data_IF_112536575226
#
_entry.id   IF_112536575226
#
_cell.length_a   1.000
_cell.length_b   1.000
_cell.length_c   1.000
_cell.angle_alpha   90.00
_cell.angle_beta   90.00
_cell.angle_gamma   90.00
#
_symmetry.space_group_name_H-M   'P 1'
#
loop_
_entity.id
_entity.type
_entity.pdbx_description
1 polymer ?
#
# COMPACT_ATOMS: atom_id res chain seq x y z
N UNK A 1 -6.15 -2.52 11.65
CA UNK A 1 -6.03 -1.26 12.13
C UNK A 1 -5.73 -0.13 10.99
N UNK A 2 -4.71 -0.49 10.24
CA UNK A 2 -4.58 0.27 9.62
C UNK A 2 -5.74 1.00 8.36
N UNK A 3 -6.44 -0.20 7.94
CA UNK A 3 -7.59 0.66 7.01
C UNK A 3 -8.19 1.95 7.90
N UNK A 4 -8.48 1.96 9.29
CA UNK A 4 -9.37 3.15 10.22
C UNK A 4 -8.18 3.97 9.96
N UNK A 5 -6.96 3.75 10.27
CA UNK A 5 -6.23 5.26 10.45
C UNK A 5 -5.61 6.02 8.65
N UNK A 6 -5.57 4.79 7.79
CA UNK A 6 -5.75 5.60 6.71
C UNK A 6 -7.18 6.12 6.31
N UNK A 7 -8.27 5.45 6.37
CA UNK A 7 -9.96 6.20 6.75
C UNK A 7 -9.97 7.46 7.43
N UNK A 8 -9.15 7.48 8.34
CA UNK A 8 -9.38 8.54 9.26
C UNK A 8 -8.78 10.00 9.29
N UNK A 9 -7.75 9.29 8.54
CA UNK A 9 -6.61 10.52 7.78
C UNK A 9 -6.64 11.06 6.36
N UNK A 10 -8.00 10.39 5.89
CA UNK A 10 -8.76 10.72 4.29
C UNK A 10 -9.93 12.21 5.11
N UNK A 11 -10.86 11.25 5.98
CA UNK A 11 -11.50 12.30 6.57
C UNK A 11 -11.30 13.80 6.77
N UNK A 12 -10.27 13.65 7.46
CA UNK A 12 -8.59 14.60 7.93
C UNK A 12 -8.64 15.52 6.86
N UNK A 13 -8.28 14.96 5.80
CA UNK A 13 -7.41 16.09 4.43
C UNK A 13 -8.57 16.32 4.03
N UNK A 14 -9.86 15.20 3.84
CA UNK A 14 -11.14 16.12 2.86
C UNK A 14 -11.48 17.51 3.81
N UNK A 15 -11.37 17.44 5.19
CA UNK A 15 -12.11 18.41 6.13
C UNK A 15 -10.96 20.04 5.96
N UNK A 16 -9.66 19.44 6.12
CA UNK A 16 -8.53 20.29 6.66
C UNK A 16 -7.70 20.75 5.40
N UNK A 17 -7.74 20.01 4.38
CA UNK A 17 -6.58 20.55 3.01
C UNK A 17 -7.42 21.66 2.39
N UNK A 18 -8.35 21.69 2.10
CA UNK A 18 -8.94 23.30 1.73
C UNK A 18 -8.84 24.50 2.61
N UNK A 19 -8.90 24.27 3.84
CA UNK A 19 -8.88 25.22 5.09
C UNK A 19 -7.30 25.64 4.77
N UNK A 20 -6.61 24.46 4.88
CA UNK A 20 -5.12 25.14 4.87
C UNK A 20 -4.68 25.67 3.60
N UNK A 21 -5.03 25.49 2.77
CA UNK A 21 -4.40 26.11 1.49
C UNK A 21 -5.36 27.17 1.21
N UNK A 22 -6.52 27.66 1.67
CA UNK A 22 -6.98 28.85 1.68
C UNK A 22 -6.55 29.96 3.15
N UNK A 23 -5.70 29.06 3.67
CA UNK A 23 -5.21 30.02 5.12
C UNK A 23 -4.01 31.20 4.41
N UNK A 24 -4.06 31.89 5.16
CA UNK A 24 -2.76 32.82 4.98
C UNK A 24 -1.56 32.74 6.22
N UNK A 25 -0.44 31.80 5.43
CA UNK A 25 0.51 30.77 6.16
C UNK A 25 1.37 30.85 5.67
N UNK A 26 2.67 30.67 5.85
CA UNK A 26 3.97 30.41 4.90
C UNK A 26 3.82 29.20 3.94
N UNK A 27 3.91 29.73 2.77
CA UNK A 27 4.09 27.83 1.92
C UNK A 27 4.85 26.84 2.46
N UNK A 28 5.91 26.88 2.70
CA UNK A 28 6.38 26.47 3.49
C UNK A 28 5.53 25.22 4.70
N UNK A 29 4.80 25.72 5.04
CA UNK A 29 4.14 24.95 6.14
C UNK A 29 2.92 24.25 5.75
N UNK A 30 2.38 25.16 4.53
CA UNK A 30 1.04 24.92 3.72
C UNK A 30 1.66 22.94 2.71
N UNK A 31 2.90 23.07 2.49
CA UNK A 31 3.53 21.61 1.98
C UNK A 31 3.62 20.67 2.27
N UNK A 32 4.11 21.16 3.66
CA UNK A 32 4.03 20.05 4.73
C UNK A 32 2.93 19.15 5.02
N UNK A 33 2.06 20.16 5.49
CA UNK A 33 0.65 19.98 6.06
C UNK A 33 -0.20 18.85 4.60
N UNK A 34 0.15 19.14 3.17
CA UNK A 34 -0.34 18.81 2.45
C UNK A 34 0.27 17.17 2.39
N UNK A 35 1.57 17.62 2.63
CA UNK A 35 2.13 15.99 2.82
C UNK A 35 1.45 14.97 3.76
N UNK A 36 1.91 15.49 5.00
CA UNK A 36 1.00 14.60 6.02
C UNK A 36 -0.28 14.54 6.07
N UNK A 37 -0.74 15.30 5.72
CA UNK A 37 -2.74 15.33 5.19
C UNK A 37 -2.49 13.81 4.39
N UNK A 38 -1.95 13.88 3.06
CA UNK A 38 -2.24 13.21 2.60
C UNK A 38 -1.03 11.73 1.92
N UNK A 39 -0.70 11.44 3.53
CA UNK A 39 0.58 10.24 3.20
C UNK A 39 -0.38 9.18 2.70
N UNK A 40 -1.24 8.42 3.44
CA UNK A 40 -2.15 7.85 3.03
C UNK A 40 -2.98 7.51 1.91
N UNK A 41 -2.43 8.91 0.32
CA UNK A 41 -3.07 7.90 -0.05
C UNK A 41 -2.04 7.41 -1.55
N UNK A 42 -1.11 7.19 -1.03
CA UNK A 42 0.36 6.95 -1.76
C UNK A 42 -0.21 5.28 -1.96
N UNK A 43 -0.87 4.71 -0.86
CA UNK A 43 -1.80 3.03 -1.09
C UNK A 43 -2.72 2.96 -1.96
N UNK A 44 -3.29 4.06 -2.20
CA UNK A 44 -4.22 4.52 -3.83
C UNK A 44 -3.25 4.02 -4.76
N UNK A 45 -2.23 5.53 -5.01
CA UNK A 45 -1.67 5.55 -6.12
C UNK A 45 -0.66 4.05 -6.33
N UNK A 46 -0.24 3.29 -5.48
CA UNK A 46 0.44 2.44 -4.89
C UNK A 46 -0.43 1.00 -6.39
N UNK A 47 -2.01 1.12 -6.10
CA UNK A 47 -3.00 -0.47 -6.95
C UNK A 47 -2.58 0.23 -8.12
N UNK A 48 -3.05 1.55 -8.65
CA UNK A 48 -2.90 2.60 -9.78
C UNK A 48 -1.67 2.01 -10.10
N UNK A 49 -0.43 1.93 -9.58
CA UNK A 49 1.22 1.67 -10.46
C UNK A 49 0.99 -0.06 -10.71
N UNK A 50 0.41 -0.60 -9.56
CA UNK A 50 0.54 -1.86 -9.93
C UNK A 50 -0.65 -2.44 -10.96
N UNK A 51 -1.71 -1.69 -11.23
CA UNK A 51 -2.27 -2.20 -12.31
C UNK A 51 -1.44 -1.60 -13.56
N UNK A 52 -0.82 -0.85 -13.76
CA UNK A 52 0.08 -0.12 -14.99
C UNK A 52 0.88 -1.09 -15.17
N UNK A 53 1.86 -1.90 -14.32
CA UNK A 53 2.89 -2.60 -14.51
C UNK A 53 3.15 -3.03 -15.51
N UNK A 54 1.98 -4.09 -15.77
CA UNK A 54 1.95 -5.22 -16.65
C UNK A 54 1.47 -4.17 -18.71
N UNK A 55 0.87 -3.64 -18.71
CA UNK A 55 0.68 -2.62 -19.86
C UNK A 55 1.69 -1.72 -20.31
N UNK A 56 2.41 -1.26 -18.67
CA UNK A 56 3.94 -0.51 -19.07
C UNK A 56 4.94 -1.62 -19.99
N UNK A 57 4.45 -2.34 -19.04
CA UNK A 57 6.19 -3.54 -19.50
C UNK A 57 5.43 -4.22 -20.81
N UNK A 58 4.41 -4.23 -21.51
CA UNK A 58 4.23 -4.71 -22.72
C UNK A 58 4.65 -3.28 -23.75
N UNK A 59 3.92 -2.19 -23.51
CA UNK A 59 4.36 -0.97 -24.68
C UNK A 59 5.61 -0.97 -24.39
N UNK A 60 6.39 -0.58 -23.34
CA UNK A 60 7.80 -0.62 -23.40
C UNK A 60 8.83 -1.40 -24.22
N UNK A 61 7.94 -2.91 -24.47
CA UNK A 61 9.08 -3.31 -25.30
C UNK A 61 9.22 -3.32 -26.65
N UNK A 62 8.17 -2.28 -27.18
CA UNK A 62 8.00 -2.01 -28.69
C UNK A 62 8.79 -0.26 -28.70
N UNK A 63 9.38 0.04 -27.96
CA UNK A 63 9.72 1.61 -27.95
C UNK A 63 11.39 1.41 -27.73
N UNK A 64 11.73 2.06 -28.81
CA UNK A 64 13.39 1.60 -28.91
C UNK A 64 13.87 3.10 -28.85
N UNK A 65 14.07 3.98 -27.40
CA UNK A 65 13.99 4.71 -26.82
C UNK A 65 14.63 4.57 -25.33
N UNK A 66 16.16 4.69 -25.29
CA UNK A 66 16.48 4.81 -24.35
C UNK A 66 16.98 6.27 -23.71
N UNK A 67 15.88 7.04 -24.13
CA UNK A 67 16.24 8.44 -23.28
C UNK A 67 15.29 8.69 -22.55
N UNK A 68 14.07 7.29 -22.23
CA UNK A 68 12.98 7.34 -21.07
C UNK A 68 13.76 6.70 -19.75
N UNK A 69 15.36 5.83 -20.11
CA UNK A 69 15.78 5.36 -18.65
C UNK A 69 16.47 6.74 -18.06
N UNK A 70 17.03 8.15 -18.31
CA UNK A 70 17.32 9.03 -18.40
C UNK A 70 16.16 9.44 -17.32
N UNK A 71 14.43 9.47 -17.41
CA UNK A 71 13.55 9.94 -16.64
C UNK A 71 13.52 8.45 -15.86
N UNK A 72 13.87 7.29 -15.59
CA UNK A 72 13.24 6.18 -15.14
C UNK A 72 13.95 5.97 -13.88
N UNK A 73 15.49 5.96 -13.82
CA UNK A 73 16.39 5.77 -13.50
C UNK A 73 16.85 6.76 -11.83
N UNK A 74 16.36 8.01 -12.35
CA UNK A 74 16.04 9.32 -11.11
C UNK A 74 15.05 9.41 -10.40
N UNK A 75 13.62 8.97 -11.27
CA UNK A 75 12.43 8.31 -10.72
C UNK A 75 12.73 7.51 -9.77
N UNK A 76 12.83 6.18 -10.49
CA UNK A 76 13.12 5.17 -9.44
C UNK A 76 14.31 5.48 -8.36
N UNK A 77 15.57 5.92 -8.27
CA UNK A 77 16.13 6.15 -7.33
C UNK A 77 15.41 7.03 -6.45
N UNK A 78 14.79 8.20 -6.71
CA UNK A 78 14.31 8.87 -5.91
C UNK A 78 12.42 7.95 -5.05
N UNK A 79 11.84 7.48 -5.77
CA UNK A 79 10.69 6.96 -5.58
C UNK A 79 10.82 5.46 -3.93
N UNK A 80 12.23 4.43 -4.78
CA UNK A 80 12.58 3.88 -3.94
C UNK A 80 13.69 3.36 -3.00
N UNK A 81 14.41 4.24 -3.26
CA UNK A 81 15.63 4.60 -2.60
C UNK A 81 15.15 5.62 -1.37
N UNK A 82 14.14 6.50 -1.46
CA UNK A 82 13.77 7.23 -0.30
C UNK A 82 12.71 6.28 0.79
N UNK A 83 12.06 5.05 -0.05
CA UNK A 83 11.59 4.05 1.23
C UNK A 83 12.71 3.15 1.85
N UNK A 84 14.03 3.00 1.09
CA UNK A 84 15.04 2.06 1.62
C UNK A 84 15.58 2.67 2.74
N UNK A 85 16.08 4.34 1.90
CA UNK A 85 16.60 5.17 3.43
C UNK A 85 15.55 5.41 4.80
N UNK A 86 14.23 5.41 4.65
CA UNK A 86 13.50 5.38 5.88
C UNK A 86 13.48 4.57 6.47
N UNK A 87 13.41 3.33 5.92
CA UNK A 87 13.53 1.84 6.33
C UNK A 87 15.10 1.48 7.46
N UNK A 88 16.20 1.79 6.60
CA UNK A 88 17.54 1.75 6.95
C UNK A 88 17.32 2.56 8.65
N UNK A 89 17.24 3.72 8.11
CA UNK A 89 17.72 4.86 9.31
C UNK A 89 16.34 4.93 10.20
N UNK A 90 15.51 4.58 10.57
CA UNK A 90 14.24 4.16 11.38
C UNK A 90 14.78 3.18 12.00
N UNK A 91 14.99 2.11 11.18
CA UNK A 91 15.19 0.68 11.84
C UNK A 91 16.83 0.61 12.45
N UNK A 92 17.64 1.66 12.36
CA UNK A 92 19.17 1.82 12.68
C UNK A 92 18.81 2.92 13.81
N UNK A 93 18.16 3.62 14.22
CA UNK A 93 17.75 4.46 15.36
C UNK A 93 16.95 3.64 16.38
N UNK A 94 16.16 2.45 16.05
CA UNK A 94 15.26 1.84 16.84
C UNK A 94 16.66 0.84 17.73
N UNK A 95 17.17 -0.62 16.60
CA UNK A 95 17.86 -1.19 17.34
C UNK A 95 19.33 -1.18 16.97
N UNK A 96 20.22 -0.21 16.60
CA UNK A 96 21.51 0.17 16.29
C UNK A 96 21.82 -1.13 15.19
N UNK A 97 21.34 -2.23 14.27
CA UNK A 97 21.70 -3.07 13.44
C UNK A 97 21.23 -2.74 12.08
N UNK A 98 21.82 -2.31 11.30
CA UNK A 98 21.12 -2.02 9.75
C UNK A 98 21.36 -3.21 8.75
N UNK A 99 22.35 -4.46 9.18
CA UNK A 99 22.48 -5.68 8.60
C UNK A 99 21.35 -6.27 8.50
N UNK A 100 20.36 -6.88 10.12
CA UNK A 100 18.82 -6.93 10.30
C UNK A 100 18.02 -6.02 9.05
N UNK A 101 18.11 -4.84 9.41
CA UNK A 101 17.33 -3.80 8.41
C UNK A 101 17.15 -4.51 7.28
N UNK A 102 18.57 -4.96 6.35
CA UNK A 102 18.67 -4.66 5.18
C UNK A 102 17.66 -6.38 4.57
N UNK A 103 18.38 -7.40 5.72
CA UNK A 103 17.49 -8.70 5.41
C UNK A 103 16.21 -8.38 5.99
N UNK A 104 15.37 -7.68 6.16
CA UNK A 104 13.58 -7.31 6.79
C UNK A 104 12.95 -6.32 5.53
N UNK A 105 14.01 -5.69 4.91
CA UNK A 105 13.05 -4.70 3.89
C UNK A 105 12.85 -5.21 3.02
N UNK A 106 12.96 -6.75 2.28
CA UNK A 106 11.95 -6.77 1.21
C UNK A 106 10.62 -7.47 1.51
N UNK A 107 10.56 -8.09 3.06
CA UNK A 107 9.81 -8.69 3.42
C UNK A 107 8.70 -7.26 3.85
N UNK A 108 9.11 -6.06 4.59
CA UNK A 108 8.63 -4.69 4.85
C UNK A 108 7.86 -4.35 3.59
N UNK A 109 8.27 -4.37 2.69
CA UNK A 109 8.07 -3.43 1.44
C UNK A 109 6.73 -4.46 0.75
N UNK A 110 6.98 -5.87 0.90
CA UNK A 110 5.67 -6.62 0.16
C UNK A 110 4.34 -6.55 1.47
N UNK A 111 4.92 -6.42 2.76
CA UNK A 111 3.44 -6.28 3.49
C UNK A 111 3.08 -4.69 3.04
N UNK A 112 3.64 -3.69 3.12
CA UNK A 112 3.37 -2.34 2.97
C UNK A 112 2.30 -2.79 1.43
N UNK A 113 2.99 -3.79 0.32
CA UNK A 113 2.48 -3.44 -0.89
C UNK A 113 1.08 -4.57 -0.71
N UNK A 114 0.84 -5.49 -0.06
CA UNK A 114 -0.17 -6.19 0.55
C UNK A 114 -1.13 -5.46 1.28
N UNK A 115 -0.81 -4.64 1.74
CA UNK A 115 -2.04 -4.12 2.69
C UNK A 115 -2.61 -3.11 1.67
N UNK A 116 -2.07 -2.46 0.75
CA UNK A 116 -2.44 -1.10 -0.29
C UNK A 116 -3.51 -1.26 -0.56
N UNK A 117 -4.44 -2.27 -0.63
CA UNK A 117 -5.54 -2.69 -1.56
C UNK A 117 -6.31 -1.99 -0.40
N UNK A 118 -6.91 -2.92 0.92
CA UNK A 118 -7.34 -2.62 2.14
C UNK A 118 -7.24 -0.99 2.37
N UNK A 119 -6.01 -0.35 2.13
CA UNK A 119 -5.80 0.81 2.75
C UNK A 119 -6.15 2.03 1.60
N UNK A 120 -6.32 1.93 0.42
CA UNK A 120 -6.67 2.60 -0.79
C UNK A 120 -8.00 2.70 -0.64
N UNK A 121 -8.83 1.27 -0.47
CA UNK A 121 -10.31 1.79 -0.27
C UNK A 121 -10.72 2.47 1.07
N UNK A 122 -9.76 2.35 2.32
CA UNK A 122 -10.15 2.78 3.35
C UNK A 122 -9.72 4.60 3.25
N UNK A 123 -9.39 5.17 2.24
CA UNK A 123 -9.18 6.19 1.44
C UNK A 123 -9.77 6.77 0.80
N UNK A 124 -10.72 5.85 -0.52
CA UNK A 124 -11.56 5.83 -1.24
C UNK A 124 -12.70 6.52 0.09
N UNK A 125 -13.32 5.20 0.79
CA UNK A 125 -14.35 6.10 1.48
C UNK A 125 -13.89 6.92 2.34
N UNK A 126 -12.87 7.41 2.77
CA UNK A 126 -12.93 8.53 3.55
C UNK A 126 -12.91 9.87 2.98
N UNK A 127 -12.91 9.76 1.60
CA UNK A 127 -13.23 10.60 0.59
C UNK A 127 -14.58 10.99 0.32
N UNK A 128 -15.22 10.10 -0.02
CA UNK A 128 -16.51 9.79 -0.73
C UNK A 128 -17.61 9.24 0.20
N UNK A 129 -16.99 8.23 1.19
CA UNK A 129 -17.91 7.92 1.73
C UNK A 129 -18.63 9.24 3.40
N UNK A 130 -20.19 8.80 3.80
CA UNK A 130 -20.63 9.85 4.21
C UNK A 130 -20.88 9.14 6.16
N UNK A 131 -19.83 7.91 5.91
CA UNK A 131 -20.06 7.55 7.50
C UNK A 131 -19.12 8.16 8.50
N UNK A 132 -20.15 8.87 9.28
CA UNK A 132 -19.37 9.54 10.56
C UNK A 132 -19.26 8.37 11.54
N UNK A 133 -19.37 7.28 11.40
CA UNK A 133 -19.32 6.02 13.29
C UNK A 133 -17.88 5.78 13.04
N UNK A 134 -17.36 6.36 13.99
CA UNK A 134 -16.67 5.47 14.78
C UNK A 134 -16.14 4.41 14.79
N UNK A 135 -15.90 3.57 14.41
CA UNK A 135 -15.93 1.78 15.02
C UNK A 135 -14.16 1.83 15.34
N UNK A 136 -14.42 1.36 16.81
CA UNK A 136 -13.59 1.39 17.51
C UNK A 136 -12.99 -0.02 17.27
N UNK A 137 -11.80 -0.38 17.54
CA UNK A 137 -10.79 -1.64 17.63
C UNK A 137 -11.46 -2.36 18.62
N UNK A 138 -12.02 -3.68 18.34
CA UNK A 138 -12.07 -4.44 19.64
C UNK A 138 -10.49 -4.52 20.78
N UNK A 139 -10.25 -4.08 21.42
CA UNK A 139 -9.23 -4.49 22.20
C UNK A 139 -9.76 -5.77 23.14
N UNK A 140 -9.12 -6.40 22.25
CA UNK A 140 -9.13 -7.94 22.70
C UNK A 140 -8.06 -8.53 24.25
N UNK A 141 -9.30 -8.30 25.15
CA UNK A 141 -8.46 -8.50 26.57
C UNK A 141 -8.14 -10.22 26.69
N UNK A 142 -7.11 -10.29 26.45
CA UNK A 142 -6.62 -11.57 26.99
C UNK A 142 -6.34 -12.13 28.17
N UNK A 143 -8.29 -11.51 28.87
CA UNK A 143 -7.97 -11.90 30.40
C UNK A 143 -9.58 -11.94 30.39
N UNK A 144 -9.86 -13.11 30.81
CA UNK A 144 -11.23 -13.80 30.97
C UNK A 144 -11.87 -14.60 29.84
N UNK A 145 -12.30 -15.69 29.68
CA UNK A 145 -13.51 -16.53 29.33
C UNK A 145 -14.66 -15.89 29.19
N UNK A 146 -14.99 -15.17 28.21
CA UNK A 146 -16.58 -15.36 28.43
C UNK A 146 -16.75 -15.30 26.53
N UNK A 147 -17.22 -16.43 26.45
CA UNK A 147 -17.41 -16.58 24.39
C UNK A 147 -18.94 -15.82 24.83
N UNK A 148 -19.00 -14.18 24.52
CA UNK A 148 -19.88 -13.62 24.11
C UNK A 148 -20.02 -14.21 22.29
N UNK A 149 -21.25 -13.93 21.86
CA UNK A 149 -21.77 -14.43 20.92
C UNK A 149 -21.85 -13.54 19.71
N UNK A 150 -20.31 -13.18 18.78
CA UNK A 150 -20.39 -12.09 17.85
C UNK A 150 -21.23 -12.75 17.14
N UNK A 151 -22.30 -11.45 16.72
CA UNK A 151 -22.81 -11.34 15.69
C UNK A 151 -21.92 -11.37 14.14
N UNK A 152 -21.69 -12.86 13.83
CA UNK A 152 -21.18 -13.14 12.80
C UNK A 152 -21.26 -13.27 11.20
N UNK A 153 -22.64 -12.95 11.08
CA UNK A 153 -23.12 -13.43 9.59
C UNK A 153 -22.88 -12.10 8.58
N UNK A 154 -23.04 -10.44 9.08
CA UNK A 154 -23.20 -9.45 8.15
C UNK A 154 -22.19 -8.84 7.45
N UNK A 155 -21.20 -9.16 8.59
CA UNK A 155 -19.44 -8.83 7.84
C UNK A 155 -19.08 -9.84 7.33
N UNK A 156 -19.27 -10.89 6.74
CA UNK A 156 -18.54 -11.51 6.07
C UNK A 156 -18.30 -11.54 4.20
N UNK A 157 -19.44 -11.27 4.04
CA UNK A 157 -19.28 -10.97 2.50
C UNK A 157 -19.06 -10.02 1.71
N UNK A 158 -18.42 -8.95 2.71
CA UNK A 158 -17.83 -7.17 2.16
C UNK A 158 -16.47 -7.84 1.89
N UNK A 159 -15.61 -8.84 3.36
CA UNK A 159 -14.51 -9.54 3.49
C UNK A 159 -14.12 -10.46 2.34
N UNK A 160 -15.24 -11.21 1.70
CA UNK A 160 -14.58 -11.62 1.07
C UNK A 160 -14.53 -11.43 -0.39
N UNK A 161 -14.79 -10.14 -1.33
CA UNK A 161 -14.48 -9.82 -2.38
C UNK A 161 -12.99 -9.23 -2.80
N UNK A 162 -13.05 -8.25 -1.18
CA UNK A 162 -11.58 -7.81 -0.90
C UNK A 162 -10.07 -8.44 -1.18
N UNK A 163 -10.60 -10.05 -0.33
CA UNK A 163 -9.70 -10.86 -0.22
C UNK A 163 -9.47 -11.38 -1.66
N UNK A 164 -10.61 -11.70 -2.29
CA UNK A 164 -10.42 -12.06 -3.48
C UNK A 164 -10.07 -11.27 -4.64
N UNK A 165 -9.65 -9.52 -4.50
CA UNK A 165 -9.16 -8.60 -5.32
C UNK A 165 -7.53 -8.57 -4.71
N UNK A 166 -7.40 -9.24 -3.35
CA UNK A 166 -5.72 -9.02 -2.98
C UNK A 166 -5.15 -10.42 -3.90
N UNK A 167 -5.90 -11.57 -3.59
CA UNK A 167 -5.45 -12.63 -4.27
C UNK A 167 -5.63 -12.48 -5.91
N UNK A 168 -6.22 -11.91 -6.76
CA UNK A 168 -6.89 -11.61 -7.86
C UNK A 168 -5.23 -11.06 -8.47
N UNK A 169 -4.94 -9.51 -7.63
CA UNK A 169 -3.75 -8.77 -7.86
C UNK A 169 -2.22 -9.58 -7.79
N UNK A 170 -2.14 -10.76 -6.74
CA UNK A 170 -1.27 -12.14 -6.44
C UNK A 170 -1.29 -12.92 -7.77
N UNK A 171 -2.08 -13.08 -8.33
CA UNK A 171 -2.10 -13.99 -9.41
C UNK A 171 -1.99 -13.51 -10.49
N UNK A 172 -2.26 -12.03 -10.68
CA UNK A 172 -1.92 -11.00 -11.91
C UNK A 172 -0.11 -10.75 -12.17
N UNK A 173 0.23 -10.60 -11.00
CA UNK A 173 1.84 -10.78 -10.95
C UNK A 173 2.30 -12.03 -11.32
N UNK A 174 1.89 -13.02 -11.27
CA UNK A 174 2.38 -14.27 -11.19
C UNK A 174 1.91 -14.14 -12.68
N UNK A 175 0.98 -13.61 -13.24
CA UNK A 175 1.42 -13.74 -15.10
C UNK A 175 2.03 -12.83 -15.54
N UNK A 176 1.89 -11.69 -15.11
CA UNK A 176 3.36 -10.75 -14.93
C UNK A 176 4.51 -11.20 -14.98
N UNK A 177 4.91 -12.01 -14.17
CA UNK A 177 6.30 -12.48 -14.17
C UNK A 177 6.47 -13.84 -15.07
N UNK A 178 5.35 -14.72 -15.87
CA UNK A 178 5.56 -15.53 -16.17
C UNK A 178 5.73 -14.84 -17.85
N UNK A 179 4.84 -13.75 -18.37
CA UNK A 179 5.46 -13.16 -19.34
C UNK A 179 6.97 -12.15 -19.52
N UNK A 180 7.02 -11.73 -17.61
CA UNK A 180 8.56 -11.17 -17.80
C UNK A 180 9.62 -12.01 -18.38
N UNK A 181 9.04 -13.32 -17.90
CA UNK A 181 10.27 -14.06 -18.31
C UNK A 181 10.51 -14.33 -20.09
N UNK A 182 9.13 -14.94 -20.24
CA UNK A 182 8.99 -14.84 -22.05
C UNK A 182 9.73 -13.64 -22.61
N UNK A 183 9.01 -12.72 -22.23
CA UNK A 183 9.85 -11.27 -23.06
C UNK A 183 11.04 -11.16 -22.82
N UNK A 184 11.71 -11.48 -21.42
CA UNK A 184 13.33 -11.36 -21.36
C UNK A 184 13.61 -10.04 -20.93
N UNK A 185 12.10 -9.67 -19.80
CA UNK A 185 12.18 -8.36 -19.06
C UNK A 185 12.69 -8.82 -17.43
N UNK A 186 14.33 -9.12 -17.76
CA UNK A 186 14.74 -9.37 -16.18
C UNK A 186 15.10 -8.67 -15.61
N UNK A 187 15.16 -7.57 -15.43
CA UNK A 187 15.25 -6.63 -14.87
C UNK A 187 14.24 -6.14 -13.57
N UNK A 188 12.88 -5.85 -14.49
CA UNK A 188 11.43 -5.93 -13.77
C UNK A 188 10.73 -7.23 -12.65
N UNK A 189 11.89 -8.30 -12.81
CA UNK A 189 11.49 -9.65 -12.12
C UNK A 189 11.92 -9.46 -10.57
N UNK A 190 12.51 -8.72 -10.14
CA UNK A 190 12.56 -8.66 -8.51
C UNK A 190 11.92 -8.04 -7.82
N UNK A 191 11.39 -6.90 -8.73
CA UNK A 191 10.26 -6.00 -8.56
C UNK A 191 8.76 -6.79 -8.08
N UNK A 192 8.83 -6.92 -9.49
CA UNK A 192 7.31 -7.99 -9.61
C UNK A 192 7.26 -8.96 -8.67
N UNK A 193 8.14 -9.54 -8.02
CA UNK A 193 8.11 -10.99 -7.01
C UNK A 193 7.94 -10.15 -5.70
N UNK A 194 8.32 -8.66 -5.72
CA UNK A 194 7.63 -8.18 -4.61
C UNK A 194 6.07 -7.64 -4.33
N UNK A 195 5.89 -7.31 -5.49
CA UNK A 195 4.37 -7.12 -5.98
C UNK A 195 3.81 -8.73 -5.38
N UNK A 196 4.01 -9.56 -6.18
CA UNK A 196 3.28 -10.75 -6.26
C UNK A 196 3.50 -11.29 -4.47
N UNK A 197 4.78 -11.28 -4.00
CA UNK A 197 4.76 -11.74 -2.47
C UNK A 197 3.98 -11.23 -1.61
N UNK A 198 3.63 -9.80 -1.32
CA UNK A 198 2.73 -8.86 -0.85
C UNK A 198 1.33 -9.20 -1.07
N UNK A 199 0.92 -9.41 -2.03
CA UNK A 199 -0.61 -9.19 -2.48
C UNK A 199 -1.05 -10.96 -2.43
N UNK A 200 -0.40 -11.76 -2.20
CA UNK A 200 -0.09 -13.23 -1.85
C UNK A 200 -0.48 -13.20 -0.67
N UNK A 201 0.45 -12.85 0.30
CA UNK A 201 0.56 -13.05 1.78
C UNK A 201 -0.31 -11.95 2.47
N UNK A 202 -1.07 -11.26 1.81
CA UNK A 202 -2.07 -10.65 2.74
C UNK A 202 -3.54 -11.03 2.34
N UNK A 203 -3.82 -11.84 0.81
CA UNK A 203 -4.42 -12.06 0.31
C UNK A 203 -5.18 -13.44 1.09
N UNK A 204 -3.99 -14.10 1.01
CA UNK A 204 -4.11 -15.62 1.74
C UNK A 204 -5.16 -15.44 2.87
N UNK A 205 -3.64 -14.61 4.31
CA UNK A 205 -4.09 -14.44 5.58
C UNK A 205 -5.62 -13.44 5.81
N UNK A 206 -5.74 -13.10 4.81
CA UNK A 206 -7.32 -12.13 4.57
C UNK A 206 -8.49 -13.13 4.11
N UNK A 207 -8.11 -14.34 3.15
CA UNK A 207 -9.23 -15.62 2.61
C UNK A 207 -9.37 -16.26 4.11
N UNK A 208 -8.47 -16.45 4.77
CA UNK A 208 -8.62 -17.26 5.66
C UNK A 208 -9.12 -16.99 6.69
N UNK A 209 -9.04 -15.60 7.29
CA UNK A 209 -9.69 -15.11 8.01
C UNK A 209 -11.51 -14.32 7.37
N UNK A 210 -11.90 -14.87 6.53
CA UNK A 210 -12.66 -14.07 5.64
C UNK A 210 -13.86 -15.78 5.55
N UNK A 211 -13.34 -16.64 5.16
CA UNK A 211 -13.60 -18.12 5.50
C UNK A 211 -14.20 -18.23 6.97
#
# INVERSE_FOLDING_TARGET
QQFRWAKGSAQTAKKLLPIVLRAKIPLKVKIEAVFHLTNNFAYLFLIILAALQLPNMLLRRGMDHPELLLLDIPLFAATFGSIVIFYLTTHRALYNDLWSAVKRLPLMMALGIGLSINNARAVLEGLFGNDITFVRTPKHAITGSTKGGLKKKKYRAGKMIHSLLEVGFGLYFVATIALAVITGSWVSIPFLVLFMVGFLYVGTLSFMQAT
#
